data_IF_325118782533
#
_entry.id   IF_325118782533
#
_cell.length_a   1.000
_cell.length_b   1.000
_cell.length_c   1.000
_cell.angle_alpha   90.00
_cell.angle_beta   90.00
_cell.angle_gamma   90.00
#
_symmetry.space_group_name_H-M   'P 1'
#
loop_
_entity.id
_entity.type
_entity.pdbx_description
1 polymer ?
#
# COMPACT_ATOMS: atom_id res chain seq x y z
N UNK A 1 4.54 -9.76 32.52
CA UNK A 1 4.52 -9.01 31.34
C UNK A 1 3.81 -7.60 30.66
N UNK A 2 4.27 -6.19 30.84
CA UNK A 2 3.08 -5.10 30.76
C UNK A 2 2.93 -5.31 29.60
N UNK A 3 1.32 -4.60 29.25
CA UNK A 3 0.69 -4.57 28.13
C UNK A 3 1.11 -3.66 27.28
N UNK A 4 2.38 -3.88 26.33
CA UNK A 4 3.24 -2.54 25.32
C UNK A 4 1.74 -1.35 24.67
N UNK A 5 0.70 -2.36 24.63
CA UNK A 5 -0.68 -2.17 23.63
C UNK A 5 -1.08 -1.03 24.43
N UNK A 6 -0.81 -0.60 25.53
CA UNK A 6 -1.33 0.76 26.32
C UNK A 6 -0.41 1.83 26.07
N UNK A 7 0.70 1.63 25.53
CA UNK A 7 2.19 2.66 26.19
C UNK A 7 1.61 3.59 25.09
N UNK A 8 2.10 4.95 25.61
CA UNK A 8 1.67 6.11 24.92
C UNK A 8 2.68 6.19 23.56
N UNK A 9 3.60 5.78 23.83
CA UNK A 9 4.51 5.38 22.02
C UNK A 9 3.35 4.63 21.11
N UNK A 10 3.45 3.60 21.74
CA UNK A 10 2.48 2.50 20.79
C UNK A 10 1.07 3.34 20.27
N UNK A 11 0.39 3.71 21.01
CA UNK A 11 -0.58 4.37 20.45
C UNK A 11 -0.44 5.55 19.62
N UNK A 12 0.81 6.28 19.48
CA UNK A 12 1.00 7.30 18.60
C UNK A 12 1.96 6.87 17.17
N UNK A 13 2.50 5.72 17.51
CA UNK A 13 2.66 4.48 16.49
C UNK A 13 1.94 4.10 15.35
N UNK A 14 0.69 3.87 16.22
CA UNK A 14 -0.54 3.34 15.33
C UNK A 14 -1.15 4.23 14.58
N UNK A 15 -1.32 5.44 15.38
CA UNK A 15 -2.15 6.65 14.73
C UNK A 15 -1.01 7.57 13.55
N UNK A 16 -0.32 6.96 13.73
CA UNK A 16 1.05 7.69 12.55
C UNK A 16 0.86 6.71 11.16
N UNK A 17 1.04 5.37 11.76
CA UNK A 17 0.48 4.59 10.66
C UNK A 17 -1.04 4.60 9.87
N UNK A 18 -1.88 5.04 11.24
CA UNK A 18 -3.31 4.80 10.42
C UNK A 18 -3.18 6.45 9.41
N UNK A 19 -2.97 7.36 9.73
CA UNK A 19 -2.81 9.11 9.53
C UNK A 19 -2.43 9.22 7.83
N UNK A 20 -0.98 8.24 8.13
CA UNK A 20 -0.02 8.14 6.73
C UNK A 20 -0.92 7.17 5.73
N UNK A 21 -1.57 6.24 5.89
CA UNK A 21 -2.29 5.27 5.31
C UNK A 21 -3.64 6.04 4.34
N UNK A 22 -4.48 6.79 5.31
CA UNK A 22 -5.38 7.35 5.01
C UNK A 22 -4.76 8.63 4.08
N UNK A 23 -3.65 8.70 4.03
CA UNK A 23 -3.25 10.37 3.24
C UNK A 23 -3.05 9.53 1.66
N UNK A 24 -2.32 8.70 1.65
CA UNK A 24 -2.36 7.97 0.47
C UNK A 24 -3.20 7.07 0.01
N UNK A 25 -4.36 6.78 0.44
CA UNK A 25 -5.45 6.43 0.12
C UNK A 25 -6.53 7.58 -0.26
N UNK A 26 -6.59 8.50 0.26
CA UNK A 26 -6.92 9.91 -0.29
C UNK A 26 -6.31 10.23 -1.89
N UNK A 27 -5.16 10.22 -1.54
CA UNK A 27 -4.14 10.96 -3.03
C UNK A 27 -4.69 9.72 -4.21
N UNK A 28 -5.13 8.37 -4.17
CA UNK A 28 -5.77 7.40 -4.71
C UNK A 28 -7.18 7.79 -5.36
N UNK A 29 -7.71 8.24 -4.22
CA UNK A 29 -9.26 8.15 -4.61
C UNK A 29 -9.24 9.96 -5.63
N UNK A 30 -8.40 10.94 -4.78
CA UNK A 30 -8.79 11.90 -5.96
C UNK A 30 -7.93 11.65 -7.14
N UNK A 31 -7.33 11.26 -7.01
CA UNK A 31 -6.80 10.16 -9.06
C UNK A 31 -7.77 9.29 -9.43
N UNK A 32 -8.51 8.82 -8.82
CA UNK A 32 -9.81 8.17 -9.42
C UNK A 32 -10.72 9.13 -10.05
N UNK A 33 -11.16 10.06 -9.04
CA UNK A 33 -12.17 10.87 -9.20
C UNK A 33 -12.05 11.90 -10.73
N UNK A 34 -10.37 12.38 -10.73
CA UNK A 34 -10.45 12.80 -11.69
C UNK A 34 -10.39 12.60 -13.46
N UNK A 35 -9.74 11.04 -13.20
CA UNK A 35 -10.13 10.24 -14.58
C UNK A 35 -11.39 9.96 -14.59
N UNK A 36 -12.05 10.33 -13.70
CA UNK A 36 -13.63 9.87 -14.18
C UNK A 36 -14.51 10.66 -14.52
N UNK A 37 -14.08 12.13 -14.03
CA UNK A 37 -14.55 13.73 -14.78
C UNK A 37 -14.09 13.82 -15.80
N UNK A 38 -12.63 12.87 -16.03
CA UNK A 38 -12.27 13.56 -17.39
C UNK A 38 -12.43 12.56 -19.04
N UNK A 39 -13.16 11.40 -18.28
CA UNK A 39 -13.72 10.35 -19.07
C UNK A 39 -15.58 10.83 -19.39
N UNK A 40 -15.88 11.39 -18.59
CA UNK A 40 -17.36 12.09 -18.38
C UNK A 40 -17.30 13.59 -19.39
N UNK A 41 -16.41 14.19 -19.29
CA UNK A 41 -15.97 15.72 -20.15
C UNK A 41 -15.92 14.95 -21.48
N UNK A 42 -15.17 13.54 -21.89
CA UNK A 42 -14.94 13.52 -23.38
C UNK A 42 -16.09 12.96 -23.87
N UNK A 43 -17.09 12.21 -23.11
CA UNK A 43 -18.30 11.53 -23.78
C UNK A 43 -19.27 12.77 -23.90
N UNK A 44 -19.01 14.17 -23.29
CA UNK A 44 -20.09 15.40 -22.63
C UNK A 44 -20.17 16.44 -24.23
N UNK A 45 -18.67 16.34 -24.91
CA UNK A 45 -17.96 17.06 -26.13
C UNK A 45 -19.28 17.14 -27.23
N UNK A 46 -20.43 16.40 -27.28
CA UNK A 46 -21.33 16.17 -28.12
C UNK A 46 -22.20 17.34 -27.52
N UNK A 47 -22.38 17.62 -26.26
CA UNK A 47 -23.58 18.95 -26.11
C UNK A 47 -23.81 19.84 -24.99
N UNK A 48 -23.72 20.98 -25.61
CA UNK A 48 -23.46 22.34 -24.66
C UNK A 48 -23.32 22.89 -23.61
N UNK A 49 -22.55 23.83 -23.14
CA UNK A 49 -22.76 25.12 -22.51
C UNK A 49 -23.54 25.17 -20.60
N UNK A 50 -22.50 25.66 -20.13
CA UNK A 50 -22.43 26.84 -19.36
C UNK A 50 -23.21 26.51 -17.75
N UNK A 51 -22.74 26.87 -16.63
CA UNK A 51 -22.71 28.03 -15.88
C UNK A 51 -22.16 27.50 -14.22
N UNK A 52 -21.42 28.64 -13.70
CA UNK A 52 -21.23 29.24 -12.43
C UNK A 52 -20.85 28.02 -11.13
N UNK A 53 -19.74 27.86 -11.05
CA UNK A 53 -19.56 29.34 -9.70
C UNK A 53 -20.25 29.28 -8.32
N UNK A 54 -19.46 28.35 -7.23
CA UNK A 54 -19.30 28.43 -5.66
C UNK A 54 -19.48 27.45 -5.60
N UNK A 55 -18.34 26.93 -4.59
CA UNK A 55 -17.47 26.24 -3.71
C UNK A 55 -16.95 25.40 -3.79
N UNK A 56 -15.51 25.53 -3.99
CA UNK A 56 -14.90 24.21 -4.01
C UNK A 56 -13.34 25.13 -3.07
N UNK A 57 -13.25 24.89 -1.90
CA UNK A 57 -12.38 24.94 -0.95
C UNK A 57 -11.64 24.17 -1.15
N UNK A 58 -10.81 24.14 -2.30
CA UNK A 58 -9.90 23.61 -3.49
C UNK A 58 -8.93 22.75 -2.51
N UNK A 59 -8.40 22.22 -1.34
CA UNK A 59 -7.25 21.95 -1.02
C UNK A 59 -6.51 21.31 -2.52
N UNK A 60 -5.65 22.37 -2.85
CA UNK A 60 -4.83 22.08 -3.99
C UNK A 60 -3.39 21.82 -3.35
N UNK A 61 -3.07 20.89 -3.21
CA UNK A 61 -2.36 20.17 -2.52
C UNK A 61 -1.33 19.36 -3.38
N UNK A 62 -1.59 18.85 -4.31
CA UNK A 62 -1.48 17.94 -5.16
C UNK A 62 -1.32 17.98 -6.59
N UNK A 63 -0.98 20.05 -6.61
CA UNK A 63 -0.52 20.43 -8.37
C UNK A 63 0.45 19.88 -8.68
N UNK A 64 0.55 18.49 -9.00
CA UNK A 64 1.70 17.94 -10.01
C UNK A 64 0.85 16.91 -11.04
N UNK A 65 0.56 17.34 -11.77
CA UNK A 65 -0.17 17.38 -12.98
C UNK A 65 0.32 15.87 -14.10
N UNK A 66 0.68 14.71 -13.39
CA UNK A 66 1.08 13.42 -13.97
C UNK A 66 -0.18 12.21 -13.31
N UNK A 67 -0.46 11.38 -14.49
CA UNK A 67 -1.71 10.47 -14.08
C UNK A 67 -1.24 9.54 -12.72
N UNK A 68 -1.76 9.88 -11.63
CA UNK A 68 -1.10 9.05 -10.64
C UNK A 68 -1.97 7.40 -10.52
N UNK A 69 -1.23 6.88 -10.94
CA UNK A 69 -1.76 5.55 -11.43
C UNK A 69 -1.72 4.96 -9.72
N UNK A 70 -3.09 4.13 -9.98
CA UNK A 70 -2.90 2.65 -8.61
C UNK A 70 -2.13 2.47 -7.77
N UNK A 71 -2.56 2.28 -5.77
CA UNK A 71 -1.48 2.18 -5.60
C UNK A 71 -0.80 1.07 -5.89
N UNK A 72 -1.17 -0.21 -6.78
CA UNK A 72 -0.98 -1.98 -7.47
C UNK A 72 0.07 -1.43 -8.32
N UNK A 73 0.17 0.35 -9.40
CA UNK A 73 0.91 -0.35 -10.14
C UNK A 73 2.82 -0.25 -9.99
N UNK A 74 2.09 1.20 -8.87
CA UNK A 74 3.54 1.70 -8.12
C UNK A 74 4.09 0.89 -7.50
N UNK A 75 3.01 -0.39 -7.13
CA UNK A 75 4.07 -0.94 -5.54
C UNK A 75 4.35 -2.48 -6.77
N UNK A 76 3.52 -2.41 -7.67
CA UNK A 76 4.27 -3.45 -8.34
C UNK A 76 5.96 -3.20 -9.60
N UNK A 77 5.36 -1.46 -9.92
CA UNK A 77 6.77 -1.44 -10.20
C UNK A 77 8.24 -1.23 -9.36
N UNK A 78 7.78 -0.92 -7.93
CA UNK A 78 8.84 -1.06 -7.04
C UNK A 78 9.18 -2.70 -6.65
N UNK A 79 8.94 -3.78 -6.96
CA UNK A 79 8.64 -5.15 -6.36
C UNK A 79 9.24 -5.78 -7.72
N UNK A 80 9.10 -5.33 -8.81
CA UNK A 80 9.99 -5.99 -9.81
C UNK A 80 11.79 -5.37 -10.12
N UNK A 81 11.23 -4.16 -9.19
CA UNK A 81 13.08 -4.01 -9.16
C UNK A 81 13.67 -4.51 -8.09
N UNK A 82 13.06 -5.22 -7.11
CA UNK A 82 13.47 -6.27 -6.13
C UNK A 82 13.83 -7.61 -6.77
N UNK A 83 12.40 -8.11 -7.70
CA UNK A 83 11.88 -9.82 -7.25
C UNK A 83 11.91 -9.34 -8.96
N UNK A 84 13.09 -9.45 -10.04
CA UNK A 84 12.39 -9.46 -11.42
C UNK A 84 12.22 -10.96 -11.77
N UNK A 85 12.46 -11.72 -11.52
CA UNK A 85 12.52 -13.20 -11.61
C UNK A 85 11.35 -13.58 -11.35
N UNK A 86 10.00 -12.93 -10.82
CA UNK A 86 8.80 -13.30 -10.36
C UNK A 86 7.77 -12.77 -11.52
N UNK A 87 8.25 -11.71 -12.08
CA UNK A 87 7.42 -11.29 -13.36
C UNK A 87 6.62 -12.34 -13.92
N UNK A 88 7.20 -13.23 -14.33
CA UNK A 88 5.96 -14.43 -15.04
C UNK A 88 5.27 -15.02 -14.31
N UNK A 89 5.51 -14.90 -13.03
CA UNK A 89 4.80 -15.84 -12.26
C UNK A 89 3.57 -14.45 -11.06
N UNK A 90 3.97 -13.53 -11.32
CA UNK A 90 2.84 -12.76 -10.74
C UNK A 90 1.50 -12.55 -11.43
N UNK A 91 0.30 -12.67 -10.52
CA UNK A 91 -0.80 -12.53 -11.23
C UNK A 91 -1.51 -12.05 -11.60
N UNK A 92 -2.05 -11.22 -12.81
CA UNK A 92 -2.63 -10.34 -13.96
C UNK A 92 -3.68 -9.96 -12.94
N UNK A 93 -4.49 -10.65 -11.94
CA UNK A 93 -5.53 -10.03 -11.19
C UNK A 93 -5.17 -9.21 -10.06
N UNK A 94 -4.73 -8.50 -10.61
CA UNK A 94 -4.33 -6.97 -9.77
C UNK A 94 -5.53 -6.31 -8.81
N UNK A 95 -6.71 -6.74 -9.02
CA UNK A 95 -7.79 -6.32 -8.16
C UNK A 95 -7.43 -7.48 -6.56
N UNK A 96 -7.00 -8.59 -6.85
CA UNK A 96 -6.99 -9.50 -6.16
C UNK A 96 -5.51 -8.89 -4.98
N UNK A 97 -4.59 -8.49 -6.33
CA UNK A 97 -3.26 -7.70 -5.57
C UNK A 97 -3.30 -6.80 -4.74
N UNK A 98 -4.19 -5.91 -4.89
CA UNK A 98 -4.92 -5.05 -4.38
C UNK A 98 -5.56 -5.18 -2.90
N UNK A 99 -6.13 -6.19 -2.63
CA UNK A 99 -6.71 -6.30 -1.81
C UNK A 99 -6.03 -7.21 -0.56
N UNK A 100 -4.78 -7.87 -1.50
CA UNK A 100 -4.21 -8.44 -0.36
C UNK A 100 -3.35 -7.53 0.11
N UNK A 101 -2.88 -6.46 -0.37
CA UNK A 101 -1.46 -5.38 0.30
C UNK A 101 -2.78 -4.75 1.10
N UNK A 102 -3.57 -4.14 1.12
CA UNK A 102 -4.80 -3.86 1.52
C UNK A 102 -5.14 -4.44 3.06
N UNK A 103 -5.09 -5.38 2.91
CA UNK A 103 -5.46 -6.34 4.01
C UNK A 103 -3.99 -6.19 4.93
N UNK A 104 -2.67 -6.62 4.14
CA UNK A 104 -1.91 -6.75 4.73
C UNK A 104 -1.54 -5.03 5.63
N UNK A 105 -1.80 -3.91 5.47
CA UNK A 105 -1.34 -2.80 5.76
C UNK A 105 -2.15 -2.95 6.48
N UNK A 106 -3.56 -2.88 6.49
CA UNK A 106 -4.54 -2.87 7.53
C UNK A 106 -4.66 -3.51 8.82
N UNK A 107 -3.74 -5.13 8.77
CA UNK A 107 -3.57 -5.58 9.71
C UNK A 107 -2.32 -5.21 10.01
N UNK A 108 -1.27 -4.70 10.14
CA UNK A 108 -0.34 -3.95 10.23
C UNK A 108 -0.65 -2.79 11.19
N UNK A 109 -1.46 -2.16 10.90
CA UNK A 109 -1.88 -0.88 11.41
C UNK A 109 -2.85 -1.35 12.44
N UNK A 110 -3.69 -2.04 12.13
CA UNK A 110 -4.14 -2.45 13.73
C UNK A 110 -3.82 -3.46 14.63
N UNK A 111 -2.25 -4.04 14.30
CA UNK A 111 -1.68 -4.62 14.96
C UNK A 111 -2.38 -6.22 15.54
N UNK A 112 -3.53 -6.45 14.55
CA UNK A 112 -4.52 -8.00 14.76
C UNK A 112 -3.60 -9.00 14.66
N UNK A 113 -4.19 -10.30 14.81
CA UNK A 113 -3.38 -11.31 14.99
C UNK A 113 -2.55 -11.93 13.51
N UNK A 114 -1.14 -11.01 13.47
CA UNK A 114 -0.36 -11.43 12.06
C UNK A 114 0.29 -12.83 12.07
N UNK A 115 -0.12 -13.87 13.39
CA UNK A 115 0.41 -15.20 12.96
C UNK A 115 -0.65 -15.78 12.24
N UNK A 116 -2.13 -15.80 12.13
CA UNK A 116 -3.35 -15.50 11.78
C UNK A 116 -2.87 -15.39 9.84
N UNK A 117 -2.37 -13.96 9.88
CA UNK A 117 -2.39 -13.53 8.23
C UNK A 117 -1.28 -14.18 7.74
N UNK A 118 -0.17 -14.04 8.60
CA UNK A 118 1.28 -14.50 8.03
C UNK A 118 0.65 -16.12 7.43
N UNK A 119 0.33 -16.89 8.56
CA UNK A 119 -0.20 -18.36 8.19
C UNK A 119 -0.81 -18.87 6.97
N UNK A 120 -1.73 -17.33 6.69
CA UNK A 120 -2.53 -17.90 5.28
C UNK A 120 -1.51 -17.29 3.81
N UNK A 121 -1.09 -16.32 4.54
CA UNK A 121 -0.17 -15.88 2.98
C UNK A 121 1.27 -17.25 3.19
N UNK A 122 1.83 -17.32 3.98
CA UNK A 122 2.42 -18.39 4.40
C UNK A 122 2.20 -19.87 2.96
N UNK A 123 1.25 -20.18 3.08
CA UNK A 123 1.13 -21.45 3.23
C UNK A 123 0.58 -20.77 1.35
N UNK A 124 -0.41 -19.68 1.20
CA UNK A 124 -0.64 -19.70 -0.24
C UNK A 124 0.33 -19.31 -1.16
N UNK A 125 1.55 -19.01 -0.29
CA UNK A 125 2.87 -18.70 -1.39
C UNK A 125 3.46 -19.96 -1.35
N UNK A 126 3.35 -21.28 -0.95
CA UNK A 126 4.30 -22.30 -0.88
C UNK A 126 4.31 -22.91 -2.32
N UNK A 127 3.69 -23.00 -3.54
CA UNK A 127 3.47 -23.43 -4.53
C UNK A 127 4.40 -22.11 -5.47
N UNK A 128 4.89 -21.15 -4.83
CA UNK A 128 5.72 -20.02 -5.51
C UNK A 128 6.89 -20.19 -5.34
N UNK A 129 7.44 -21.08 -4.54
CA UNK A 129 8.86 -21.29 -4.57
C UNK A 129 9.89 -20.31 -4.12
N UNK A 130 9.44 -19.66 -2.96
CA UNK A 130 9.64 -18.11 -2.76
C UNK A 130 11.11 -18.21 -1.89
N UNK A 131 12.03 -17.85 -2.40
CA UNK A 131 13.78 -17.69 -1.62
C UNK A 131 13.25 -16.21 -0.25
N UNK A 132 14.50 -16.31 0.09
CA UNK A 132 14.58 -15.25 1.38
C UNK A 132 14.38 -13.23 0.92
N UNK A 133 15.09 -13.92 -0.07
CA UNK A 133 15.41 -12.86 -0.91
C UNK A 133 14.00 -12.04 -1.58
N UNK A 134 12.91 -12.52 -1.96
CA UNK A 134 11.69 -12.59 -2.38
C UNK A 134 10.95 -11.66 -0.93
N UNK A 135 10.90 -11.99 -0.12
CA UNK A 135 10.49 -11.58 1.29
C UNK A 135 10.90 -10.38 1.28
N UNK A 136 11.87 -10.15 1.56
CA UNK A 136 12.78 -8.64 1.36
C UNK A 136 12.43 -7.51 0.63
N UNK A 137 12.77 -7.99 -0.81
CA UNK A 137 12.30 -7.74 -1.72
C UNK A 137 10.68 -6.81 -1.73
N UNK A 138 10.10 -8.03 -1.55
CA UNK A 138 8.36 -7.62 -0.99
C UNK A 138 8.59 -6.08 -0.11
N UNK A 139 9.18 -6.54 1.25
CA UNK A 139 9.36 -5.57 2.48
C UNK A 139 9.69 -4.30 1.82
N UNK A 140 11.12 -3.82 0.80
CA UNK A 140 11.71 -3.19 0.42
C UNK A 140 10.16 -2.34 -0.77
N UNK A 141 10.13 -3.25 -1.14
CA UNK A 141 9.12 -1.91 -2.32
C UNK A 141 7.87 -1.85 -1.96
N UNK A 142 7.22 -2.47 -0.74
CA UNK A 142 5.95 -1.82 -0.20
C UNK A 142 6.56 -0.37 0.45
N UNK A 143 7.31 -0.41 1.00
CA UNK A 143 7.77 0.64 1.86
C UNK A 143 8.76 1.71 1.42
N UNK A 144 8.94 1.56 0.27
CA UNK A 144 9.53 2.36 -1.07
C UNK A 144 7.87 2.95 -1.72
N UNK A 145 7.14 2.30 -1.99
CA UNK A 145 5.78 2.91 -2.94
C UNK A 145 4.83 3.69 -1.83
N UNK A 146 4.97 3.46 -0.34
CA UNK A 146 4.63 4.32 0.49
C UNK A 146 5.34 5.44 0.64
N UNK A 147 6.56 5.36 0.69
CA UNK A 147 6.75 6.97 0.60
C UNK A 147 7.35 7.77 -0.54
N UNK A 148 7.11 7.02 -1.45
CA UNK A 148 6.73 7.53 -2.76
C UNK A 148 5.68 8.25 -2.75
N UNK A 149 4.58 7.38 -2.81
CA UNK A 149 3.19 8.12 -2.50
C UNK A 149 2.81 8.84 -1.05
N UNK A 150 3.73 8.89 0.16
CA UNK A 150 3.79 10.53 1.34
C UNK A 150 4.34 11.42 0.44
N UNK A 151 5.28 11.20 -0.34
CA UNK A 151 6.38 12.34 -0.71
C UNK A 151 6.91 13.36 0.20
N UNK A 152 6.47 14.28 0.09
CA UNK A 152 7.24 15.44 1.07
C UNK A 152 6.59 14.99 2.71
N UNK A 153 5.54 14.30 3.04
CA UNK A 153 4.84 13.81 4.24
C UNK A 153 5.43 12.46 4.96
N UNK A 154 6.18 11.80 3.85
CA UNK A 154 7.46 10.58 4.12
C UNK A 154 8.03 11.13 5.08
N UNK A 155 8.54 11.47 6.16
CA UNK A 155 9.63 11.91 7.00
C UNK A 155 10.29 10.53 6.98
N UNK A 156 11.90 10.47 7.51
CA UNK A 156 12.51 9.76 7.96
C UNK A 156 12.08 8.69 8.86
N UNK A 157 11.49 9.40 9.97
CA UNK A 157 10.97 8.78 11.21
C UNK A 157 9.36 7.81 10.81
N UNK A 158 9.07 8.26 10.19
CA UNK A 158 7.91 7.72 9.19
C UNK A 158 8.26 6.12 8.45
N UNK A 159 8.86 6.67 7.83
CA UNK A 159 9.22 5.30 6.44
C UNK A 159 9.90 4.53 7.85
N UNK A 160 11.29 4.64 8.77
CA UNK A 160 11.48 4.02 9.47
C UNK A 160 10.43 2.90 10.51
N UNK A 161 9.75 3.96 10.69
CA UNK A 161 8.37 3.36 11.52
C UNK A 161 7.33 2.15 10.16
N UNK A 162 7.11 2.39 8.96
CA UNK A 162 6.68 1.38 7.79
C UNK A 162 7.57 0.22 7.75
N UNK A 163 8.93 0.68 7.40
CA UNK A 163 10.36 -0.26 7.57
C UNK A 163 10.03 -1.32 8.58
N UNK A 164 9.81 -1.09 10.08
CA UNK A 164 10.04 -1.84 11.03
C UNK A 164 8.92 -2.92 11.15
N UNK A 165 7.87 -2.47 10.46
CA UNK A 165 6.46 -2.93 10.53
C UNK A 165 6.42 -3.90 9.58
N UNK A 166 6.74 -3.34 8.33
CA UNK A 166 6.48 -4.67 6.98
C UNK A 166 7.93 -5.72 7.42
N UNK A 167 8.67 -4.99 7.93
CA UNK A 167 9.83 -6.63 8.44
C UNK A 167 9.71 -7.05 8.94
N UNK A 168 8.56 -7.03 10.07
CA UNK A 168 8.08 -7.53 11.30
C UNK A 168 7.27 -8.53 10.37
N UNK A 169 6.05 -8.10 9.79
CA UNK A 169 5.11 -8.49 9.36
C UNK A 169 5.87 -10.12 8.22
N UNK A 170 6.78 -9.25 7.51
CA UNK A 170 7.22 -10.49 6.51
C UNK A 170 8.27 -11.55 7.03
N UNK A 171 8.74 -11.58 7.95
CA UNK A 171 9.60 -12.11 9.31
C UNK A 171 8.72 -13.41 9.79
N UNK A 172 7.30 -12.98 10.06
CA UNK A 172 6.27 -13.64 10.79
C UNK A 172 5.99 -14.92 9.46
N UNK A 173 5.24 -14.14 8.00
CA UNK A 173 4.92 -14.49 6.96
C UNK A 173 6.66 -15.75 6.38
N UNK A 174 7.34 -15.17 6.51
CA UNK A 174 8.65 -16.42 6.23
C UNK A 174 8.30 -17.52 6.85
N UNK A 175 8.43 -16.97 8.39
CA UNK A 175 8.52 -18.05 9.54
C UNK A 175 7.53 -19.66 8.52
N UNK A 176 5.89 -19.25 8.65
CA UNK A 176 5.16 -19.90 8.35
C UNK A 176 5.22 -20.63 7.12
N UNK A 177 5.79 -19.67 6.46
CA UNK A 177 5.94 -20.47 4.82
C UNK A 177 7.20 -21.80 4.73
N UNK A 178 8.27 -20.81 5.81
CA UNK A 178 9.13 -22.22 5.93
C UNK A 178 8.65 -23.69 6.63
N UNK A 179 7.82 -23.57 7.48
CA UNK A 179 6.98 -24.62 8.02
C UNK A 179 6.23 -24.94 7.30
N UNK A 180 5.39 -24.42 6.16
CA UNK A 180 4.54 -25.37 5.26
C UNK A 180 5.25 -25.60 4.25
N UNK A 181 6.62 -25.87 3.79
CA UNK A 181 7.28 -26.44 2.69
C UNK A 181 8.40 -27.25 3.97
N UNK A 182 8.43 -27.60 5.20
CA UNK A 182 8.84 -28.87 5.48
C UNK A 182 7.95 -29.82 5.59
#
# INVERSE_FOLDING_TARGET
MGNESSSPAFRYRKELLKLSWRLVLTVQEQAASHQASRAQSHTSDLNATKADGKSALSISLVAGKEGIKPFHEDFEASFFKYCPDLKTKFPSNYSLVSKMIQSFISNAIECKDISKLARNFGKSHKQHQLTNEHFEGFASALVDTIQSRLGKFGTIELVKIWREVTVGLVKAMQKEYKKATK
#
